data_IF_796034554985
#
_entry.id   IF_796034554985
#
_cell.length_a   1.000
_cell.length_b   1.000
_cell.length_c   1.000
_cell.angle_alpha   90.00
_cell.angle_beta   90.00
_cell.angle_gamma   90.00
#
_symmetry.space_group_name_H-M   'P 1'
#
loop_
_entity.id
_entity.type
_entity.pdbx_description
1 polymer ?
#
# COMPACT_ATOMS: atom_id res chain seq x y z
N UNK A 1 7.32 14.03 13.81
CA UNK A 1 8.12 12.57 13.87
C UNK A 1 7.34 11.59 12.95
N UNK A 2 7.51 10.88 12.32
CA UNK A 2 7.17 9.84 11.00
C UNK A 2 7.02 8.94 11.68
N UNK A 3 5.93 8.28 12.27
CA UNK A 3 5.38 6.85 12.52
C UNK A 3 4.36 6.54 11.63
N UNK A 4 4.02 5.19 11.45
CA UNK A 4 2.98 4.17 11.09
C UNK A 4 2.66 3.44 12.03
N UNK A 5 1.02 3.41 12.22
CA UNK A 5 0.93 2.33 13.58
C UNK A 5 -0.44 1.94 13.06
N UNK A 6 -0.53 0.44 13.53
CA UNK A 6 -1.80 -0.36 12.99
C UNK A 6 -2.65 -0.08 13.73
N UNK A 7 -3.89 -0.02 13.04
CA UNK A 7 -4.98 0.02 14.09
C UNK A 7 -6.21 -0.78 13.06
N UNK A 8 -7.04 -0.72 14.45
CA UNK A 8 -8.69 -1.42 13.24
C UNK A 8 -9.21 -0.46 12.59
N UNK A 9 -9.78 -0.82 11.69
CA UNK A 9 -10.95 0.23 11.42
C UNK A 9 -12.34 -0.88 10.14
N UNK A 10 -13.22 -0.53 10.55
CA UNK A 10 -14.42 -1.45 9.95
C UNK A 10 -14.21 -1.05 8.33
N UNK A 11 -14.30 -2.09 7.69
CA UNK A 11 -13.97 -2.68 6.49
C UNK A 11 -12.75 -3.05 5.84
N UNK A 12 -11.90 -2.94 6.19
CA UNK A 12 -10.65 -3.12 6.66
C UNK A 12 -9.94 -4.73 7.05
N UNK A 13 -9.43 -5.32 6.20
CA UNK A 13 -8.76 -6.50 6.36
C UNK A 13 -7.42 -5.96 7.76
N UNK A 14 -6.57 -4.68 7.83
CA UNK A 14 -5.70 -4.22 7.97
C UNK A 14 -5.51 -2.87 7.29
N UNK A 15 -5.63 -1.84 8.36
CA UNK A 15 -5.26 -0.83 8.28
C UNK A 15 -4.30 0.29 9.70
N UNK A 16 -3.69 0.86 8.76
CA UNK A 16 -2.44 1.92 9.36
C UNK A 16 -2.83 3.26 9.14
N UNK A 17 -2.59 4.32 10.24
CA UNK A 17 -2.19 5.18 10.41
C UNK A 17 -0.52 5.37 9.86
N UNK A 18 -0.75 6.49 8.99
CA UNK A 18 0.85 7.38 9.27
C UNK A 18 0.60 8.77 9.70
N UNK A 19 1.57 8.96 10.49
CA UNK A 19 1.91 10.35 11.44
C UNK A 19 3.02 10.95 11.00
N UNK A 20 2.76 12.38 10.18
CA UNK A 20 3.86 13.15 10.28
C UNK A 20 4.08 14.11 11.25
N UNK A 21 3.39 13.96 12.74
CA UNK A 21 3.39 15.71 13.16
C UNK A 21 2.57 16.38 13.30
N UNK A 22 2.04 16.86 11.73
CA UNK A 22 0.91 17.91 11.87
C UNK A 22 -0.52 17.24 11.53
N UNK A 23 -0.41 15.80 10.97
CA UNK A 23 -2.09 15.18 10.78
C UNK A 23 -1.39 13.78 10.70
N UNK A 24 -2.40 13.30 10.51
CA UNK A 24 -2.78 11.65 10.32
C UNK A 24 -3.68 11.35 8.90
N UNK A 25 -2.86 10.40 8.39
CA UNK A 25 -3.21 9.76 7.18
C UNK A 25 -3.37 8.30 7.21
N UNK A 26 -4.79 7.94 6.95
CA UNK A 26 -4.80 6.44 6.38
C UNK A 26 -4.37 5.75 5.07
N UNK A 27 -4.25 4.21 5.58
CA UNK A 27 -4.48 3.17 4.31
C UNK A 27 -4.55 1.80 4.87
N UNK A 28 -4.82 1.07 3.87
CA UNK A 28 -5.15 -0.42 4.56
C UNK A 28 -5.68 -1.42 3.18
N UNK A 29 -5.90 -2.19 3.02
CA UNK A 29 -6.89 -3.41 2.69
C UNK A 29 -7.48 -3.75 3.12
N UNK A 30 -8.77 -3.23 2.25
CA UNK A 30 -10.24 -3.78 2.28
C UNK A 30 -10.58 -5.39 2.16
N UNK A 31 -11.93 -5.31 2.81
CA UNK A 31 -12.20 -6.83 2.64
C UNK A 31 -12.27 -7.46 1.42
N UNK A 32 -12.53 -6.45 0.56
CA UNK A 32 -12.65 -6.70 -1.11
C UNK A 32 -10.94 -6.98 -1.49
N UNK A 33 -10.39 -6.85 -0.96
CA UNK A 33 -8.90 -6.45 -1.28
C UNK A 33 -8.20 -5.98 -2.29
N UNK A 34 -8.83 -4.65 -2.21
CA UNK A 34 -7.93 -3.31 -2.60
C UNK A 34 -7.65 -2.74 -1.83
N UNK A 35 -6.23 -2.11 -2.10
CA UNK A 35 -5.73 -1.29 -1.39
C UNK A 35 -6.31 0.44 -1.59
N UNK A 36 -6.40 1.03 -0.26
CA UNK A 36 -6.65 1.97 -0.10
C UNK A 36 -5.51 3.04 0.55
N UNK A 37 -5.75 4.24 0.42
CA UNK A 37 -4.63 5.54 1.22
C UNK A 37 -5.48 6.83 0.75
N UNK A 38 -5.40 8.04 2.04
CA UNK A 38 -6.39 8.61 1.94
C UNK A 38 -5.42 9.79 0.80
N UNK A 39 -6.63 10.40 -0.16
CA UNK A 39 -6.33 11.45 -0.74
C UNK A 39 -5.04 11.99 -0.46
N UNK A 40 -5.12 12.79 0.84
CA UNK A 40 -4.33 13.57 1.24
C UNK A 40 -3.17 13.20 1.89
N UNK A 41 -2.87 12.00 1.77
CA UNK A 41 -1.46 11.62 2.21
C UNK A 41 -0.12 11.88 1.57
N UNK A 42 0.37 12.73 2.03
CA UNK A 42 1.71 12.93 1.44
C UNK A 42 2.71 12.15 0.72
N UNK A 43 2.83 11.41 1.91
CA UNK A 43 3.75 10.19 1.65
C UNK A 43 2.76 8.65 1.30
N UNK A 44 2.28 8.86 0.25
CA UNK A 44 1.69 7.42 -0.22
C UNK A 44 2.68 6.61 -1.07
N UNK A 45 3.50 6.78 -1.09
CA UNK A 45 4.69 5.81 -1.90
C UNK A 45 4.97 4.47 -0.67
N UNK A 46 5.62 5.38 0.38
CA UNK A 46 5.82 4.87 2.02
C UNK A 46 4.11 4.21 2.43
N UNK A 47 3.30 4.79 2.61
CA UNK A 47 2.02 3.98 2.93
C UNK A 47 1.85 2.72 1.81
N UNK A 48 2.03 2.78 0.62
CA UNK A 48 2.29 1.58 -0.17
C UNK A 48 3.35 0.34 -0.03
N UNK A 49 4.47 0.92 0.00
CA UNK A 49 5.29 -0.23 0.75
C UNK A 49 5.44 -0.50 1.93
N UNK A 50 4.57 -0.15 3.24
CA UNK A 50 3.86 -0.58 4.16
C UNK A 50 2.97 -1.63 3.87
N UNK A 51 1.78 -1.10 3.12
CA UNK A 51 0.59 -2.33 2.87
C UNK A 51 0.95 -3.47 2.12
N UNK A 52 1.99 -3.52 1.55
CA UNK A 52 2.74 -4.02 0.37
C UNK A 52 3.28 -5.37 1.30
N UNK A 53 4.29 -4.84 2.51
CA UNK A 53 5.16 -5.47 3.18
C UNK A 53 4.10 -6.25 4.00
N UNK A 54 3.11 -5.84 4.24
CA UNK A 54 2.29 -6.18 5.30
C UNK A 54 1.22 -7.84 4.25
N UNK A 55 1.07 -7.40 3.36
CA UNK A 55 0.53 -8.31 2.26
C UNK A 55 1.35 -9.41 2.19
N UNK A 56 2.58 -9.16 2.11
CA UNK A 56 3.41 -10.18 1.72
C UNK A 56 3.82 -11.40 3.24
N UNK A 57 3.62 -10.76 4.43
CA UNK A 57 3.68 -11.16 5.37
C UNK A 57 2.90 -11.84 6.09
N UNK A 58 1.08 -11.38 5.24
CA UNK A 58 -0.02 -12.14 6.05
C UNK A 58 -0.51 -13.14 4.61
N UNK A 59 0.60 -13.14 4.03
CA UNK A 59 0.13 -14.17 2.49
C UNK A 59 -1.11 -13.52 1.76
N UNK A 60 -1.25 -12.26 1.69
CA UNK A 60 -2.97 -12.33 0.75
C UNK A 60 -2.70 -12.77 -0.51
N UNK A 61 -3.55 -13.60 -0.85
CA UNK A 61 -3.37 -14.30 -2.28
C UNK A 61 -3.36 -13.14 -3.16
N UNK A 62 -4.16 -12.20 -3.03
CA UNK A 62 -4.10 -10.93 -4.49
C UNK A 62 -4.72 -9.69 -4.25
N UNK A 63 -4.08 -8.97 -4.33
CA UNK A 63 -4.49 -7.51 -3.86
C UNK A 63 -4.90 -6.80 -5.21
N UNK A 64 -5.99 -5.47 -5.06
CA UNK A 64 -5.69 -4.44 -6.19
C UNK A 64 -5.40 -3.27 -5.74
N UNK A 65 -4.76 -2.24 -6.88
CA UNK A 65 -4.69 -1.16 -6.46
C UNK A 65 -5.06 -0.09 -7.56
N UNK A 66 -5.67 1.18 -7.26
CA UNK A 66 -6.30 1.99 -8.05
C UNK A 66 -5.50 3.36 -7.81
N UNK A 67 -6.36 4.63 -8.79
CA UNK A 67 -5.29 5.52 -8.45
C UNK A 67 -3.76 6.07 -8.46
N UNK A 68 -3.68 7.19 -7.85
CA UNK A 68 -2.35 7.56 -7.81
C UNK A 68 -1.69 7.17 -6.60
N UNK A 69 -0.54 6.70 -6.37
CA UNK A 69 0.31 6.34 -5.46
C UNK A 69 1.46 6.93 -5.04
N UNK A 70 1.51 7.71 -6.04
CA UNK A 70 3.51 8.76 -5.77
C UNK A 70 4.57 7.71 -6.30
N UNK A 71 3.86 6.29 -6.59
CA UNK A 71 5.26 5.69 -7.30
C UNK A 71 4.44 4.61 -8.80
N UNK A 72 5.09 4.25 -9.48
CA UNK A 72 4.88 3.08 -10.23
C UNK A 72 4.71 1.96 -9.15
N UNK A 73 3.36 1.43 -9.69
CA UNK A 73 2.98 -0.09 -8.96
C UNK A 73 3.30 -0.85 -9.76
N UNK A 74 4.07 -0.84 -11.08
CA UNK A 74 4.77 -2.12 -11.83
C UNK A 74 5.89 -2.55 -11.03
N UNK A 75 6.81 -1.85 -10.44
CA UNK A 75 8.30 -2.05 -9.66
C UNK A 75 7.77 -2.59 -8.46
N UNK A 76 6.30 -3.27 -7.69
CA UNK A 76 5.53 -3.54 -6.55
C UNK A 76 5.72 -4.83 -7.49
N UNK A 77 5.40 -5.46 -8.35
CA UNK A 77 4.65 -6.34 -9.09
C UNK A 77 3.64 -6.32 -9.24
N UNK A 78 2.64 -5.26 -9.71
CA UNK A 78 1.92 -5.29 -10.25
C UNK A 78 1.77 -5.53 -11.58
N UNK A 79 0.34 -5.67 -12.11
CA UNK A 79 0.18 -5.58 -13.25
C UNK A 79 -1.17 -5.04 -13.89
N UNK A 80 -1.21 -4.37 -15.02
CA UNK A 80 -2.22 -3.62 -15.68
C UNK A 80 -3.19 -4.24 -15.89
N UNK A 81 -4.79 -4.77 -15.30
CA UNK A 81 -5.89 -5.27 -15.71
C UNK A 81 -6.83 -4.12 -15.60
N UNK A 82 -7.27 -3.96 -16.94
CA UNK A 82 -8.83 -3.48 -17.71
C UNK A 82 -9.32 -2.22 -16.55
N UNK A 83 -8.44 -1.25 -16.54
CA UNK A 83 -8.04 0.10 -15.43
C UNK A 83 -7.87 0.12 -14.10
N UNK A 84 -7.35 -1.23 -13.86
CA UNK A 84 -6.74 -1.26 -11.98
C UNK A 84 -5.13 -1.92 -12.65
N UNK A 85 -4.92 -1.82 -11.51
CA UNK A 85 -3.29 -3.09 -11.33
C UNK A 85 -3.62 -3.95 -10.30
N UNK A 86 -3.06 -5.26 -10.48
CA UNK A 86 -3.13 -6.19 -9.93
C UNK A 86 -1.80 -6.82 -9.56
N UNK A 87 -2.17 -7.51 -8.15
CA UNK A 87 -0.51 -8.29 -8.24
C UNK A 87 -1.24 -9.88 -7.20
N UNK A 88 -0.31 -10.88 -7.77
CA UNK A 88 -0.49 -12.02 -6.55
C UNK A 88 0.21 -11.91 -5.45
N UNK A 89 0.37 -12.48 -4.65
CA UNK A 89 1.20 -13.05 -3.71
C UNK A 89 2.68 -12.96 -4.08
N UNK A 90 2.16 -14.21 -4.90
CA UNK A 90 4.34 -14.36 -5.66
C UNK A 90 5.04 -13.66 -6.45
N UNK A 91 3.75 -12.16 -6.97
CA UNK A 91 4.42 -11.49 -7.68
C UNK A 91 4.82 -9.83 -7.09
N UNK A 92 4.02 -9.67 -5.61
CA UNK A 92 4.32 -8.81 -4.90
C UNK A 92 5.69 -8.64 -4.39
N UNK A 93 6.42 -7.62 -4.19
CA UNK A 93 7.77 -7.34 -3.97
C UNK A 93 8.27 -5.94 -3.73
N UNK A 94 9.25 -5.70 -2.93
CA UNK A 94 9.34 -4.05 -1.82
C UNK A 94 10.80 -3.62 -3.24
N UNK A 95 10.47 -2.86 -4.12
CA UNK A 95 11.66 -2.51 -4.71
C UNK A 95 12.41 -1.80 -3.58
N UNK A 96 13.73 -2.42 -3.15
CA UNK A 96 14.76 -1.77 -2.62
C UNK A 96 15.25 -0.17 -3.45
N UNK A 97 15.42 0.82 -3.01
CA UNK A 97 15.91 1.86 -3.99
C UNK A 97 18.08 1.66 -3.73
N UNK A 98 18.38 0.35 -3.76
CA UNK A 98 19.62 0.28 -4.12
C UNK A 98 19.94 -0.22 -5.46
N UNK A 99 19.58 0.96 -6.69
CA UNK A 99 19.93 1.09 -7.95
C UNK A 99 20.11 2.38 -7.80
N UNK A 100 21.24 2.44 -7.88
CA UNK A 100 22.03 4.02 -8.33
C UNK A 100 21.73 4.60 -8.53
N UNK A 101 21.79 6.06 -8.83
CA UNK A 101 22.48 6.95 -8.85
C UNK A 101 23.08 8.01 -7.77
#
# INVERSE_FOLDING_TARGET
MLSVVLRQAPGFRFYFVLSDGKGDYGGGLREDGSLFCDPACPYKELMLRTLINKCMNDFVPSVTAGGDWGADLTRFGFVREEGSFRAAWEQLRLPHDCEGR
#
